data_IF_582678206744
#
_entry.id   IF_582678206744
#
_cell.length_a   1.000
_cell.length_b   1.000
_cell.length_c   1.000
_cell.angle_alpha   90.00
_cell.angle_beta   90.00
_cell.angle_gamma   90.00
#
_symmetry.space_group_name_H-M   'P 1'
#
loop_
_entity.id
_entity.type
_entity.pdbx_description
1 polymer ?
#
# COMPACT_ATOMS: atom_id res chain seq x y z
N UNK A 1 13.33 29.58 25.95
CA UNK A 1 12.20 30.40 26.16
C UNK A 1 11.03 29.03 25.05
N UNK A 2 10.83 27.81 25.56
CA UNK A 2 10.55 26.61 24.95
C UNK A 2 9.95 25.51 25.97
N UNK A 3 9.31 26.42 26.81
CA UNK A 3 8.91 25.23 28.41
C UNK A 3 7.00 25.21 28.53
N UNK A 4 6.67 26.46 27.90
CA UNK A 4 5.20 26.48 27.70
C UNK A 4 4.30 25.84 27.39
N UNK A 5 4.53 25.63 25.82
CA UNK A 5 3.72 24.75 24.99
C UNK A 5 3.14 23.38 25.67
N UNK A 6 3.77 22.79 26.44
CA UNK A 6 3.26 21.17 27.06
C UNK A 6 2.69 21.41 28.00
N UNK A 7 2.39 22.06 28.88
CA UNK A 7 1.14 22.05 29.92
C UNK A 7 0.30 22.61 29.84
N UNK A 8 -0.10 23.05 28.07
CA UNK A 8 -1.29 23.72 27.92
C UNK A 8 -1.67 22.72 27.23
N UNK A 9 -0.78 21.51 26.22
CA UNK A 9 -1.62 20.34 26.02
C UNK A 9 -2.07 18.74 26.84
N UNK A 10 -1.57 19.11 28.04
CA UNK A 10 -1.74 18.06 29.15
C UNK A 10 -3.49 18.34 29.82
N UNK A 11 -3.60 19.60 29.87
CA UNK A 11 -4.75 20.30 30.38
C UNK A 11 -5.58 20.04 29.62
N UNK A 12 -5.50 20.30 28.19
CA UNK A 12 -6.66 20.58 27.08
C UNK A 12 -7.41 18.82 26.60
N UNK A 13 -6.53 17.81 26.84
CA UNK A 13 -6.80 16.40 26.74
C UNK A 13 -7.87 15.74 28.06
N UNK A 14 -7.49 16.30 29.56
CA UNK A 14 -8.60 15.85 30.67
C UNK A 14 -9.27 16.68 30.54
N UNK A 15 -9.88 18.31 30.07
CA UNK A 15 -11.06 18.33 30.13
C UNK A 15 -11.81 18.52 28.62
N UNK A 16 -11.38 17.69 28.06
CA UNK A 16 -12.34 16.80 27.21
C UNK A 16 -12.72 15.33 27.03
N UNK A 17 -12.53 14.64 28.26
CA UNK A 17 -12.84 13.68 29.07
C UNK A 17 -13.43 13.34 30.00
N UNK A 18 -13.34 14.48 30.77
CA UNK A 18 -14.48 14.77 31.88
C UNK A 18 -14.78 16.15 31.31
N UNK A 19 -16.79 16.09 30.79
CA UNK A 19 -17.59 17.20 30.85
C UNK A 19 -17.80 18.23 31.68
N UNK A 20 -16.22 19.31 31.81
CA UNK A 20 -15.89 19.72 33.04
C UNK A 20 -16.12 21.41 32.29
N UNK A 21 -17.43 21.94 32.35
CA UNK A 21 -16.96 23.45 31.84
C UNK A 21 -16.31 24.86 33.16
N UNK A 22 -14.96 24.09 32.95
CA UNK A 22 -14.43 25.33 34.18
C UNK A 22 -13.02 25.81 33.43
N UNK A 23 -12.73 27.22 34.03
CA UNK A 23 -11.48 28.31 33.32
C UNK A 23 -10.52 27.23 33.71
N UNK A 24 -9.52 27.20 32.85
CA UNK A 24 -8.19 26.04 32.67
C UNK A 24 -7.35 27.04 33.76
N UNK A 25 -7.55 27.99 34.22
CA UNK A 25 -6.36 28.55 35.32
C UNK A 25 -6.37 28.34 36.66
N UNK A 26 -6.92 27.16 37.15
CA UNK A 26 -6.65 26.59 38.53
C UNK A 26 -6.44 25.07 38.59
N UNK A 27 -4.91 24.75 38.04
CA UNK A 27 -4.56 23.28 38.05
C UNK A 27 -3.05 23.54 38.43
N UNK A 28 -2.87 22.90 39.80
CA UNK A 28 -1.78 22.33 40.02
C UNK A 28 -0.92 20.89 40.33
N UNK A 29 -0.08 20.79 39.55
CA UNK A 29 0.27 19.49 39.04
C UNK A 29 1.66 19.79 40.71
N UNK A 30 1.38 18.24 41.56
CA UNK A 30 2.60 18.40 42.55
C UNK A 30 2.77 17.06 42.71
N UNK A 31 4.55 17.30 42.95
CA UNK A 31 5.16 16.10 43.52
C UNK A 31 5.63 15.65 44.38
N UNK A 32 5.30 15.16 45.22
CA UNK A 32 6.00 14.57 46.54
C UNK A 32 6.31 13.02 46.57
N UNK A 33 7.46 13.57 46.11
CA UNK A 33 8.53 12.35 47.17
C UNK A 33 10.04 12.90 46.42
N UNK A 34 10.75 12.92 47.57
CA UNK A 34 12.60 13.19 47.46
C UNK A 34 13.20 11.43 47.74
N UNK A 35 12.71 11.14 46.72
CA UNK A 35 13.69 9.63 46.84
C UNK A 35 13.52 8.64 45.74
N UNK A 36 14.12 8.26 45.19
CA UNK A 36 13.99 7.40 43.95
C UNK A 36 13.01 6.04 43.25
N UNK A 37 12.05 6.31 43.14
CA UNK A 37 10.76 5.38 42.88
C UNK A 37 9.83 6.03 42.49
N UNK A 38 9.68 6.02 40.80
CA UNK A 38 8.39 6.60 39.82
C UNK A 38 7.31 5.95 40.46
N UNK A 39 6.85 6.15 40.73
CA UNK A 39 5.33 5.60 42.00
C UNK A 39 4.10 6.58 42.28
N UNK A 40 3.66 7.09 41.46
CA UNK A 40 2.53 7.91 41.27
C UNK A 40 2.63 9.45 41.23
N UNK A 41 1.74 10.16 40.39
CA UNK A 41 1.74 11.65 39.92
C UNK A 41 0.22 11.97 40.97
N UNK A 42 0.20 13.00 41.73
CA UNK A 42 -1.26 13.32 41.81
C UNK A 42 -2.09 14.93 41.26
N UNK A 43 -3.29 14.47 40.46
CA UNK A 43 -3.39 15.63 40.33
C UNK A 43 -4.53 16.14 41.26
N UNK A 44 -4.16 17.88 41.88
CA UNK A 44 -4.97 18.12 42.48
C UNK A 44 -6.17 19.58 42.11
N UNK A 45 -7.58 19.66 41.82
CA UNK A 45 -7.89 20.35 41.59
C UNK A 45 -8.53 21.00 42.70
N UNK A 46 -8.51 22.30 42.84
CA UNK A 46 -9.17 23.16 43.82
C UNK A 46 -10.75 24.05 43.23
N UNK A 47 -11.61 23.71 43.45
CA UNK A 47 -12.66 24.24 43.31
C UNK A 47 -13.65 24.82 44.80
N UNK A 48 -13.62 26.45 44.55
CA UNK A 48 -13.60 26.96 46.22
C UNK A 48 -12.67 26.43 47.09
N UNK A 49 -13.62 26.18 48.63
CA UNK A 49 -12.98 25.69 49.67
C UNK A 49 -12.76 24.55 49.84
N UNK A 50 -13.22 23.73 48.37
CA UNK A 50 -13.02 22.03 48.71
C UNK A 50 -11.52 21.88 47.93
N UNK A 51 -10.58 20.94 48.00
CA UNK A 51 -9.90 20.18 47.42
C UNK A 51 -10.16 18.85 46.80
N UNK A 52 -9.74 18.04 45.39
CA UNK A 52 -10.07 16.76 45.19
C UNK A 52 -8.90 15.99 44.67
N UNK A 53 -8.36 15.08 44.97
CA UNK A 53 -7.40 14.38 44.30
C UNK A 53 -7.54 13.05 43.71
N UNK A 54 -6.95 13.16 42.39
CA UNK A 54 -7.45 11.93 41.65
C UNK A 54 -5.72 11.13 41.47
N UNK A 55 -5.76 9.92 41.84
CA UNK A 55 -4.99 8.75 41.79
C UNK A 55 -4.89 8.27 40.44
N UNK A 56 -3.98 8.70 39.12
CA UNK A 56 -3.54 8.04 38.19
C UNK A 56 -2.45 7.22 38.52
N UNK A 57 -2.78 5.92 38.23
CA UNK A 57 -1.65 5.20 38.23
C UNK A 57 -1.09 4.90 36.92
N UNK A 58 0.20 4.37 37.31
CA UNK A 58 1.03 4.60 36.27
C UNK A 58 1.32 4.25 35.00
N UNK A 59 0.33 3.11 34.53
CA UNK A 59 -0.40 2.61 33.36
C UNK A 59 -0.16 3.91 32.12
N UNK A 60 -0.24 4.85 32.29
CA UNK A 60 -0.62 5.89 30.81
C UNK A 60 0.88 6.56 30.62
N UNK A 61 1.88 6.46 31.24
CA UNK A 61 2.83 7.37 31.02
C UNK A 61 4.72 6.70 30.58
N UNK A 62 3.95 5.64 30.41
CA UNK A 62 5.63 4.64 29.72
C UNK A 62 5.76 5.12 28.35
N UNK A 63 5.17 6.14 27.47
CA UNK A 63 5.11 6.00 26.03
C UNK A 63 5.98 7.29 25.44
N UNK A 64 6.83 7.13 26.05
CA UNK A 64 8.67 7.47 25.42
C UNK A 64 9.93 7.20 26.19
N UNK A 65 10.07 6.34 26.57
CA UNK A 65 11.10 5.41 26.19
C UNK A 65 11.02 5.09 24.57
N UNK A 66 12.43 5.63 24.26
CA UNK A 66 13.33 5.23 23.08
C UNK A 66 12.83 3.72 22.47
N UNK A 67 11.64 3.29 22.06
CA UNK A 67 11.00 1.83 21.96
C UNK A 67 12.11 2.31 20.23
N UNK A 68 12.85 0.84 20.39
CA UNK A 68 13.39 0.43 19.37
C UNK A 68 11.81 0.22 18.28
N UNK A 69 12.21 0.69 17.27
CA UNK A 69 11.39 0.51 16.53
C UNK A 69 10.44 -1.10 16.41
N UNK A 70 8.99 -1.04 16.63
CA UNK A 70 8.46 -2.65 16.71
C UNK A 70 8.49 -3.43 15.48
N UNK A 71 8.60 -2.81 14.37
CA UNK A 71 9.04 -3.34 13.16
C UNK A 71 10.46 -4.27 12.94
N UNK A 72 11.56 -3.42 13.49
CA UNK A 72 13.04 -4.06 13.43
C UNK A 72 13.15 -5.15 13.72
N UNK A 73 12.04 -6.04 14.59
CA UNK A 73 12.22 -7.35 14.94
C UNK A 73 11.83 -8.25 13.60
N UNK A 74 11.35 -7.54 12.55
CA UNK A 74 10.95 -8.44 10.89
C UNK A 74 12.23 -7.90 10.50
N UNK A 75 13.27 -7.40 10.56
CA UNK A 75 14.97 -7.06 10.01
C UNK A 75 14.78 -5.55 9.44
N UNK A 76 14.40 -5.75 7.85
CA UNK A 76 14.39 -4.41 7.13
C UNK A 76 13.21 -3.56 7.62
N UNK A 77 12.23 -4.24 8.02
CA UNK A 77 11.17 -3.19 8.23
C UNK A 77 10.54 -2.58 8.99
N UNK A 78 10.32 -1.22 9.10
CA UNK A 78 10.52 0.42 8.98
C UNK A 78 8.91 0.28 9.82
N UNK A 79 8.39 1.20 10.90
CA UNK A 79 7.43 1.47 11.21
C UNK A 79 6.23 2.46 10.32
N UNK A 80 5.44 2.33 9.83
CA UNK A 80 4.56 3.09 9.15
C UNK A 80 4.39 4.54 10.03
N UNK A 81 3.73 5.86 9.33
CA UNK A 81 3.87 7.18 9.57
C UNK A 81 2.93 7.25 10.77
N UNK A 82 2.93 8.04 11.76
CA UNK A 82 2.24 8.18 12.82
C UNK A 82 0.27 8.17 13.05
N UNK A 83 0.01 8.54 11.48
CA UNK A 83 -1.22 8.71 11.69
C UNK A 83 -1.62 7.05 11.77
N UNK A 84 -1.05 5.60 11.19
CA UNK A 84 -1.29 4.83 11.68
C UNK A 84 -1.08 4.01 12.81
N UNK A 85 -0.03 4.49 13.74
CA UNK A 85 0.77 3.90 14.25
C UNK A 85 -0.47 4.35 15.85
N UNK A 86 -1.17 5.39 15.66
CA UNK A 86 -1.91 5.98 16.37
C UNK A 86 -3.48 5.77 16.26
N UNK A 87 -4.17 4.89 15.08
CA UNK A 87 -5.19 4.18 15.22
C UNK A 87 -4.93 2.82 15.29
N UNK A 88 -3.82 2.10 14.94
CA UNK A 88 -3.61 0.72 15.42
C UNK A 88 -3.21 0.79 16.67
N UNK A 89 -2.25 1.36 17.56
CA UNK A 89 -1.93 0.74 18.84
C UNK A 89 -2.98 0.53 19.70
N UNK A 90 -4.21 1.35 19.59
CA UNK A 90 -5.24 1.07 21.06
C UNK A 90 -5.30 -0.24 20.39
N UNK A 91 -5.51 -0.93 19.83
CA UNK A 91 -6.27 -2.15 18.91
C UNK A 91 -4.77 -3.56 19.40
N UNK A 92 -3.78 -3.07 19.67
CA UNK A 92 -2.54 -3.79 19.83
C UNK A 92 -1.93 -4.37 18.59
N UNK A 93 -1.69 -3.42 17.41
CA UNK A 93 -1.53 -3.88 16.45
C UNK A 93 -0.45 -2.84 16.25
N UNK A 94 0.41 -3.40 14.60
CA UNK A 94 1.48 -2.48 14.38
C UNK A 94 1.55 -2.21 12.78
N UNK A 95 1.59 -1.66 12.10
CA UNK A 95 1.81 -1.62 10.60
C UNK A 95 2.79 -1.27 10.45
N UNK A 96 3.93 -2.59 9.91
CA UNK A 96 5.29 -2.28 8.79
C UNK A 96 5.28 -1.95 7.85
N UNK A 97 6.37 -1.40 7.37
CA UNK A 97 6.31 -1.55 5.98
C UNK A 97 8.39 -1.54 5.02
N UNK A 98 8.49 -1.85 4.48
CA UNK A 98 9.43 -2.30 3.60
C UNK A 98 9.89 -1.26 2.46
N UNK A 99 10.72 -0.75 1.74
CA UNK A 99 11.35 -0.98 0.93
C UNK A 99 12.09 -1.74 0.06
N UNK A 100 11.74 -1.98 -0.94
CA UNK A 100 12.43 -2.74 -2.07
C UNK A 100 13.28 -2.39 -3.25
N UNK A 101 12.75 -1.13 -3.45
CA UNK A 101 13.75 -0.26 -4.75
C UNK A 101 12.95 1.28 -4.93
N UNK A 102 13.52 2.01 -5.58
CA UNK A 102 13.15 3.54 -5.80
C UNK A 102 13.13 3.80 -7.36
N UNK A 103 13.55 3.20 -8.44
CA UNK A 103 14.31 3.59 -10.18
C UNK A 103 13.24 3.39 -10.61
N UNK A 104 11.84 3.82 -10.02
CA UNK A 104 10.80 4.00 -11.12
C UNK A 104 9.89 2.63 -10.98
N UNK A 105 10.39 1.44 -10.54
CA UNK A 105 9.67 0.21 -10.15
C UNK A 105 9.20 -0.04 -9.52
N UNK A 106 8.78 0.78 -8.27
CA UNK A 106 8.80 0.21 -6.89
C UNK A 106 7.66 -0.06 -6.23
N UNK A 107 6.26 -0.36 -7.16
CA UNK A 107 5.52 -0.95 -7.73
C UNK A 107 5.51 -2.71 -7.97
N UNK A 108 6.43 -3.06 -8.78
CA UNK A 108 6.83 -4.31 -9.15
C UNK A 108 8.18 -4.23 -8.55
N UNK A 109 8.54 -3.46 -7.78
CA UNK A 109 9.76 -4.33 -6.58
C UNK A 109 9.22 -4.70 -5.37
N UNK A 110 8.47 -3.95 -5.31
CA UNK A 110 7.29 -3.71 -3.80
C UNK A 110 6.47 -5.65 -3.77
N UNK A 111 5.84 -5.63 -5.21
CA UNK A 111 5.35 -6.83 -5.03
C UNK A 111 6.43 -8.17 -5.36
N UNK A 112 7.43 -8.05 -6.01
CA UNK A 112 8.42 -9.20 -6.31
C UNK A 112 9.02 -9.29 -4.79
N UNK A 113 8.96 -8.50 -4.35
CA UNK A 113 10.00 -8.18 -2.86
C UNK A 113 9.01 -9.15 -2.16
N UNK A 114 7.57 -8.74 -1.63
CA UNK A 114 6.79 -9.53 -0.78
C UNK A 114 6.39 -11.13 -1.81
N UNK A 115 6.24 -11.20 -2.27
CA UNK A 115 6.36 -12.68 -2.93
C UNK A 115 7.87 -13.55 -2.42
N UNK A 116 8.92 -12.64 -2.53
CA UNK A 116 9.85 -13.22 -2.21
C UNK A 116 10.06 -13.21 -0.74
N UNK A 117 9.79 -12.76 -0.13
CA UNK A 117 9.57 -12.14 1.10
C UNK A 117 8.38 -13.42 1.96
N UNK A 118 7.70 -14.22 1.65
CA UNK A 118 6.52 -14.71 1.58
C UNK A 118 6.92 -16.45 1.10
N UNK A 119 8.05 -16.58 0.28
CA UNK A 119 8.48 -17.99 -0.49
C UNK A 119 7.39 -18.39 -1.25
N UNK A 120 6.85 -17.21 -2.23
CA UNK A 120 5.44 -17.59 -3.56
C UNK A 120 6.20 -17.63 -4.33
N UNK A 121 6.80 -18.55 -4.87
CA UNK A 121 7.40 -18.68 -6.23
C UNK A 121 6.44 -18.62 -7.68
N UNK A 122 6.32 -18.86 -9.10
CA UNK A 122 5.65 -18.88 -9.85
C UNK A 122 4.36 -19.99 -9.73
N UNK A 123 5.24 -21.12 -9.60
CA UNK A 123 4.26 -22.49 -9.40
C UNK A 123 3.42 -22.33 -8.61
N UNK A 124 3.10 -21.34 -7.69
CA UNK A 124 1.81 -20.86 -6.57
C UNK A 124 1.23 -20.05 -7.26
N UNK A 125 1.30 -20.04 -8.41
CA UNK A 125 0.80 -19.10 -9.39
C UNK A 125 0.51 -20.05 -10.66
N UNK A 126 -1.58 -20.20 -10.71
CA UNK A 126 -1.78 -21.02 -11.63
C UNK A 126 -2.62 -19.98 -12.18
N UNK A 127 -2.30 -19.71 -13.76
CA UNK A 127 -2.98 -18.77 -14.80
C UNK A 127 -4.51 -19.00 -14.94
N UNK A 128 -5.55 -18.28 -14.80
CA UNK A 128 -6.84 -18.09 -14.85
C UNK A 128 -7.40 -18.22 -16.22
N UNK A 129 -7.81 -19.62 -15.84
CA UNK A 129 -8.43 -20.23 -17.51
C UNK A 129 -9.51 -19.35 -18.52
N UNK A 130 -9.74 -18.14 -17.21
CA UNK A 130 -10.87 -16.98 -17.79
C UNK A 130 -10.10 -16.14 -18.74
N UNK A 131 -8.69 -15.97 -18.67
CA UNK A 131 -8.31 -14.76 -19.31
C UNK A 131 -8.19 -15.41 -20.55
N UNK A 132 -8.04 -13.31 -21.41
CA UNK A 132 -8.74 -13.53 -22.83
C UNK A 132 -7.49 -14.50 -23.67
N UNK A 133 -8.00 -15.65 -24.66
CA UNK A 133 -7.09 -16.58 -25.61
C UNK A 133 -5.69 -15.50 -25.63
N UNK A 134 -5.40 -14.62 -26.08
CA UNK A 134 -4.59 -13.54 -26.72
C UNK A 134 -3.65 -13.70 -24.93
N UNK A 135 -3.95 -13.31 -24.28
CA UNK A 135 -3.10 -12.61 -23.05
C UNK A 135 -3.12 -14.23 -22.05
N UNK A 136 -3.75 -15.62 -22.25
CA UNK A 136 -3.45 -16.86 -22.04
C UNK A 136 -2.83 -17.09 -22.80
N UNK A 137 -1.92 -17.60 -24.02
CA UNK A 137 -1.50 -18.33 -24.61
C UNK A 137 -0.22 -17.78 -24.46
N UNK A 138 -0.23 -16.06 -24.44
CA UNK A 138 1.15 -15.12 -23.99
C UNK A 138 1.79 -15.73 -22.45
N UNK A 139 1.18 -16.10 -21.62
CA UNK A 139 1.62 -16.12 -20.16
C UNK A 139 1.92 -17.36 -20.19
N UNK A 140 1.54 -18.66 -20.61
CA UNK A 140 1.57 -19.83 -21.01
C UNK A 140 3.06 -20.00 -21.35
N UNK A 141 3.35 -19.03 -22.65
CA UNK A 141 4.87 -19.55 -23.34
C UNK A 141 6.25 -18.70 -22.29
N UNK A 142 5.38 -18.37 -21.52
CA UNK A 142 6.64 -17.68 -20.32
C UNK A 142 7.71 -18.80 -19.79
N UNK A 143 8.69 -18.39 -19.55
CA UNK A 143 9.15 -19.52 -18.66
C UNK A 143 8.96 -19.78 -17.73
N UNK A 144 8.46 -21.18 -17.51
CA UNK A 144 7.90 -21.49 -16.23
C UNK A 144 9.06 -22.26 -15.05
N UNK A 145 9.67 -20.95 -14.66
CA UNK A 145 10.77 -21.47 -13.75
C UNK A 145 10.31 -21.63 -11.99
N UNK A 146 10.84 -22.96 -11.45
CA UNK A 146 10.67 -22.83 -10.20
C UNK A 146 11.28 -21.38 -9.36
N UNK A 147 11.13 -19.86 -10.21
CA UNK A 147 11.63 -19.22 -9.43
C UNK A 147 10.43 -18.20 -8.92
N UNK A 148 10.93 -16.93 -8.03
CA UNK A 148 10.49 -16.21 -7.65
C UNK A 148 10.24 -14.81 -9.41
N UNK A 149 9.04 -14.48 -9.07
CA UNK A 149 8.55 -13.60 -10.50
C UNK A 149 9.25 -11.93 -9.23
N UNK A 150 10.55 -11.42 -11.12
CA UNK A 150 11.20 -10.84 -10.85
C UNK A 150 10.52 -9.24 -10.80
N UNK A 151 10.88 -8.27 -10.70
CA UNK A 151 10.13 -7.19 -11.26
C UNK A 151 9.81 -6.78 -12.61
N UNK A 152 11.14 -7.10 -13.46
CA UNK A 152 11.01 -7.01 -14.81
C UNK A 152 10.02 -8.23 -15.48
N UNK A 153 9.91 -9.42 -14.70
CA UNK A 153 8.46 -10.31 -15.37
C UNK A 153 7.59 -10.08 -15.35
N UNK A 154 6.88 -9.24 -13.65
CA UNK A 154 5.44 -8.62 -13.40
C UNK A 154 5.27 -6.95 -14.56
N UNK A 155 6.43 -6.56 -15.04
CA UNK A 155 5.91 -5.52 -15.65
C UNK A 155 5.87 -5.74 -16.92
N UNK A 156 6.63 -6.82 -17.68
CA UNK A 156 6.40 -7.77 -19.10
C UNK A 156 4.53 -8.59 -18.94
N UNK A 157 4.13 -8.80 -18.09
CA UNK A 157 2.35 -9.33 -17.50
C UNK A 157 1.64 -8.36 -17.71
N UNK A 158 2.31 -6.73 -16.97
CA UNK A 158 1.35 -5.86 -17.52
C UNK A 158 1.11 -5.01 -18.73
N UNK A 159 2.50 -4.99 -19.46
CA UNK A 159 2.59 -4.82 -20.83
C UNK A 159 1.83 -5.64 -21.35
N UNK A 160 1.63 -6.75 -21.05
CA UNK A 160 0.97 -8.09 -22.05
C UNK A 160 -0.15 -7.89 -21.88
N UNK A 161 -0.61 -7.46 -20.93
CA UNK A 161 -2.39 -7.24 -20.14
C UNK A 161 -2.86 -5.83 -21.13
N UNK A 162 -1.91 -4.78 -21.12
CA UNK A 162 -2.20 -3.58 -22.12
C UNK A 162 -2.25 -3.96 -23.44
N UNK A 163 -1.44 -4.67 -24.18
CA UNK A 163 -1.98 -4.94 -25.28
C UNK A 163 -2.38 -5.54 -25.66
N UNK A 164 -2.91 -6.80 -25.01
CA UNK A 164 -3.82 -7.77 -25.51
C UNK A 164 -2.94 -9.38 -25.44
N UNK A 165 -1.62 -9.15 -25.93
CA UNK A 165 -1.33 -10.13 -26.47
C UNK A 165 0.25 -9.83 -26.06
N UNK A 166 1.33 -10.70 -26.10
CA UNK A 166 2.70 -10.76 -26.09
C UNK A 166 3.14 -10.46 -27.93
N UNK A 167 2.73 -9.24 -28.35
CA UNK A 167 3.39 -9.25 -29.92
C UNK A 167 4.46 -10.01 -30.10
N UNK A 168 5.45 -9.67 -29.70
CA UNK A 168 6.81 -11.00 -30.23
C UNK A 168 6.25 -12.24 -30.03
N UNK A 169 5.25 -13.06 -29.49
CA UNK A 169 4.76 -14.49 -29.67
C UNK A 169 4.16 -14.67 -30.68
N UNK A 170 4.64 -15.54 -31.75
CA UNK A 170 3.82 -15.83 -33.16
C UNK A 170 2.36 -16.29 -32.71
N UNK A 171 2.09 -17.63 -31.89
CA UNK A 171 1.27 -17.85 -31.44
C UNK A 171 0.26 -16.88 -31.23
N UNK A 172 0.58 -16.18 -30.23
CA UNK A 172 -0.71 -15.24 -29.14
C UNK A 172 -0.92 -13.73 -30.19
N UNK A 173 0.09 -13.72 -31.12
CA UNK A 173 -0.19 -12.47 -31.92
C UNK A 173 -1.65 -12.74 -33.29
N UNK A 174 -1.99 -14.38 -33.15
CA UNK A 174 -3.34 -14.23 -34.28
C UNK A 174 -4.91 -14.09 -33.32
N UNK A 175 -4.19 -14.05 -32.18
CA UNK A 175 -5.50 -13.35 -31.27
C UNK A 175 -5.15 -11.80 -31.11
N UNK A 176 -4.91 -11.34 -31.52
CA UNK A 176 -4.10 -9.45 -31.50
C UNK A 176 -5.52 -8.64 -31.58
N UNK A 177 -6.00 -8.36 -31.20
CA UNK A 177 -7.41 -7.16 -31.09
C UNK A 177 -6.61 -5.96 -31.47
N UNK A 178 -6.65 -5.54 -32.64
CA UNK A 178 -6.36 -4.13 -33.11
C UNK A 178 -7.39 -2.72 -32.59
N UNK A 179 -8.50 -3.20 -32.41
CA UNK A 179 -9.79 -2.19 -32.05
C UNK A 179 -9.64 -2.33 -30.86
N UNK A 180 -9.55 -3.01 -29.85
CA UNK A 180 -9.34 -2.87 -28.43
C UNK A 180 -8.07 -2.18 -27.67
N UNK A 181 -6.65 -2.41 -29.19
CA UNK A 181 -5.49 -1.98 -28.91
C UNK A 181 -5.30 -0.21 -28.97
N UNK A 182 -6.46 -0.13 -29.87
CA UNK A 182 -6.33 1.32 -30.26
C UNK A 182 -6.97 1.90 -29.22
N UNK A 183 -8.52 1.25 -28.79
CA UNK A 183 -9.34 2.32 -27.52
C UNK A 183 -8.64 2.54 -26.05
N UNK A 184 -7.33 1.30 -25.91
CA UNK A 184 -6.83 1.97 -25.12
C UNK A 184 -5.59 2.70 -24.96
N UNK A 185 -5.23 2.79 -26.27
CA UNK A 185 -4.43 4.22 -26.86
C UNK A 185 -4.97 5.17 -26.57
N UNK A 186 -6.23 5.74 -26.71
CA UNK A 186 -6.77 6.38 -27.16
C UNK A 186 -7.34 7.06 -25.38
N UNK A 187 -7.93 5.77 -24.14
CA UNK A 187 -7.74 6.34 -22.76
C UNK A 187 -6.67 6.96 -22.44
N UNK A 188 -5.67 6.50 -22.71
CA UNK A 188 -4.38 6.74 -22.47
C UNK A 188 -3.76 7.83 -22.44
N UNK A 189 -3.97 8.08 -24.35
CA UNK A 189 -3.99 9.81 -24.60
C UNK A 189 -4.78 10.86 -23.90
N UNK A 190 -6.19 10.42 -23.69
CA UNK A 190 -7.02 11.09 -22.95
C UNK A 190 -6.81 11.58 -21.56
N UNK A 191 -6.04 10.34 -20.98
CA UNK A 191 -5.49 10.59 -19.48
C UNK A 191 -4.58 11.67 -19.16
N UNK A 192 -3.76 11.24 -20.10
CA UNK A 192 -2.29 12.84 -20.46
C UNK A 192 -2.87 13.93 -20.75
N UNK A 193 -4.28 14.17 -21.06
CA UNK A 193 -4.69 15.16 -21.89
C UNK A 193 -5.00 16.11 -20.68
N UNK A 194 -5.78 15.58 -19.86
CA UNK A 194 -6.31 15.85 -18.29
C UNK A 194 -5.49 16.43 -17.35
N UNK A 195 -4.50 15.48 -17.00
CA UNK A 195 -3.53 15.14 -15.81
C UNK A 195 -1.81 15.27 -16.88
N UNK A 196 -0.96 16.42 -16.63
CA UNK A 196 0.56 15.95 -17.05
C UNK A 196 1.29 14.73 -16.42
N UNK A 197 1.22 13.51 -16.93
CA UNK A 197 1.83 12.62 -16.31
C UNK A 197 3.20 12.52 -16.73
N UNK A 198 4.12 13.44 -15.86
CA UNK A 198 5.28 13.55 -16.21
C UNK A 198 6.25 12.20 -16.45
N UNK A 199 5.84 11.29 -15.76
CA UNK A 199 6.53 9.96 -15.66
C UNK A 199 5.99 9.08 -16.93
N UNK A 200 4.50 8.99 -17.91
CA UNK A 200 4.31 8.84 -18.74
C UNK A 200 5.04 9.35 -20.28
N UNK A 201 6.16 8.41 -20.37
CA UNK A 201 7.74 9.12 -21.65
C UNK A 201 7.79 8.34 -22.87
N UNK A 202 6.67 7.36 -23.25
CA UNK A 202 6.29 6.70 -24.56
C UNK A 202 5.48 7.39 -25.91
N UNK A 203 5.10 8.11 -25.02
CA UNK A 203 4.26 8.81 -26.17
C UNK A 203 3.19 8.81 -26.71
N UNK A 204 2.05 8.28 -25.97
CA UNK A 204 0.79 7.35 -26.34
C UNK A 204 -0.03 8.34 -27.52
N UNK A 205 0.11 9.42 -27.76
CA UNK A 205 -0.65 10.67 -28.42
C UNK A 205 0.45 10.83 -30.10
N UNK A 206 1.39 9.99 -30.07
CA UNK A 206 2.29 9.95 -31.15
C UNK A 206 2.09 8.82 -31.58
N UNK A 207 1.88 7.46 -30.91
CA UNK A 207 1.71 6.60 -31.31
C UNK A 207 0.10 6.28 -31.83
N UNK A 208 -1.12 6.74 -30.87
CA UNK A 208 -2.01 6.73 -31.80
C UNK A 208 -2.42 7.82 -33.38
N UNK A 209 -1.76 8.74 -33.34
CA UNK A 209 -1.49 9.43 -34.82
C UNK A 209 -0.68 8.30 -35.43
N UNK A 210 0.32 7.79 -35.63
CA UNK A 210 0.79 6.96 -36.44
C UNK A 210 0.22 5.67 -36.98
N UNK A 211 -0.62 5.34 -35.87
CA UNK A 211 -1.97 4.42 -36.23
C UNK A 211 -2.75 4.51 -37.10
N UNK A 212 -3.07 6.17 -36.58
CA UNK A 212 -4.36 6.72 -37.60
C UNK A 212 -3.99 6.59 -39.21
N UNK A 213 -2.66 6.97 -39.33
CA UNK A 213 -2.06 7.36 -40.53
C UNK A 213 -1.79 6.20 -41.39
N UNK A 214 -2.29 4.97 -40.67
CA UNK A 214 -2.61 3.77 -41.44
C UNK A 214 -0.89 2.93 -40.90
N UNK A 215 -0.07 3.22 -40.35
CA UNK A 215 0.84 2.15 -40.11
C UNK A 215 0.36 0.90 -39.50
N UNK A 216 0.94 -0.21 -39.91
CA UNK A 216 0.66 -1.69 -38.91
C UNK A 216 0.14 -1.32 -37.64
N UNK A 217 -0.67 -1.85 -36.88
CA UNK A 217 -0.95 -1.64 -35.59
C UNK A 217 0.03 -2.68 -34.95
N UNK A 218 0.41 -4.12 -35.22
CA UNK A 218 0.93 -5.22 -34.71
C UNK A 218 2.97 -4.12 -34.16
N UNK A 219 3.18 -3.32 -35.57
CA UNK A 219 3.65 -3.17 -35.51
C UNK A 219 4.20 -1.98 -34.19
N UNK A 220 3.25 -1.31 -34.30
CA UNK A 220 2.82 -0.06 -32.79
C UNK A 220 2.63 -0.68 -31.42
N UNK A 221 2.26 -1.87 -31.83
CA UNK A 221 1.72 -2.55 -30.41
C UNK A 221 3.30 -3.07 -30.02
N UNK A 222 4.20 -3.65 -30.54
CA UNK A 222 5.62 -4.23 -30.42
C UNK A 222 6.30 -3.17 -29.48
N UNK A 223 6.00 -1.62 -30.27
CA UNK A 223 7.11 -0.52 -30.26
C UNK A 223 6.38 -0.17 -28.22
N UNK A 224 5.12 0.04 -28.45
CA UNK A 224 4.25 0.53 -26.79
C UNK A 224 4.68 -0.74 -25.99
N UNK A 225 4.74 -2.22 -26.50
CA UNK A 225 5.04 -3.27 -25.28
C UNK A 225 6.58 -3.14 -24.59
N UNK A 226 7.52 -2.70 -25.87
CA UNK A 226 8.56 -2.75 -25.57
C UNK A 226 9.09 -1.57 -24.24
N UNK A 227 8.09 -0.11 -24.91
CA UNK A 227 8.46 1.02 -23.54
C UNK A 227 7.53 0.37 -22.67
N UNK A 228 6.54 -0.05 -22.23
CA UNK A 228 6.04 -0.26 -21.36
C UNK A 228 6.24 -1.43 -20.51
N UNK A 229 6.71 -2.44 -21.10
CA UNK A 229 8.05 -3.26 -20.21
C UNK A 229 9.26 -2.72 -19.61
N UNK A 230 9.89 -1.93 -20.28
CA UNK A 230 11.02 -1.80 -19.99
C UNK A 230 11.41 -1.31 -18.55
N UNK A 231 12.51 -2.08 -18.06
CA UNK A 231 13.05 -1.55 -16.73
C UNK A 231 13.75 -0.66 -16.36
N UNK A 232 14.58 -0.25 -18.09
CA UNK A 232 16.01 0.62 -17.87
C UNK A 232 16.06 0.96 -19.42
N UNK A 233 15.72 1.79 -19.68
CA UNK A 233 15.49 3.18 -19.00
C UNK A 233 14.00 2.70 -18.25
N UNK A 234 13.09 3.53 -17.48
CA UNK A 234 12.19 3.50 -17.49
C UNK A 234 10.87 4.29 -18.26
N UNK A 235 10.19 4.21 -18.82
CA UNK A 235 9.24 4.73 -19.57
C UNK A 235 7.97 5.34 -19.21
N UNK A 236 7.88 4.37 -18.44
CA UNK A 236 6.16 5.25 -17.16
C UNK A 236 6.31 4.44 -15.97
N UNK A 237 5.62 4.99 -15.11
CA UNK A 237 5.42 4.15 -13.92
C UNK A 237 4.28 3.49 -13.58
N UNK A 238 4.33 2.52 -12.46
CA UNK A 238 2.92 1.59 -12.78
C UNK A 238 1.62 2.27 -12.08
N UNK A 239 0.91 1.90 -12.79
CA UNK A 239 -0.50 2.35 -12.52
C UNK A 239 -1.97 1.70 -12.40
N UNK A 240 -2.73 2.08 -11.43
CA UNK A 240 -3.94 1.79 -11.29
C UNK A 240 -4.40 0.04 -12.71
N UNK A 241 -3.89 0.66 -13.94
CA UNK A 241 -4.43 -0.30 -14.67
C UNK A 241 -3.52 -1.62 -14.76
N UNK A 242 -2.08 -1.31 -14.03
CA UNK A 242 -1.05 -2.22 -14.19
C UNK A 242 -1.64 -2.97 -12.91
N UNK A 243 -2.12 -2.74 -11.90
CA UNK A 243 -2.33 -3.44 -10.29
C UNK A 243 -3.74 -4.51 -10.93
N UNK A 244 -4.75 -3.72 -11.82
CA UNK A 244 -5.86 -4.72 -12.42
C UNK A 244 -5.30 -6.05 -13.12
N UNK A 245 -4.16 -5.30 -13.61
CA UNK A 245 -3.62 -6.79 -14.87
C UNK A 245 -2.86 -7.48 -14.24
N UNK A 246 -1.94 -7.19 -13.17
CA UNK A 246 -1.75 -8.19 -12.31
C UNK A 246 -2.78 -9.22 -11.20
N UNK A 247 -3.18 -8.52 -10.83
CA UNK A 247 -4.56 -9.43 -9.87
C UNK A 247 -5.37 -10.34 -11.04
N UNK A 248 -5.74 -9.67 -12.23
CA UNK A 248 -6.14 -10.89 -13.00
C UNK A 248 -5.67 -11.83 -13.43
N UNK A 249 -4.08 -11.25 -13.79
CA UNK A 249 -3.25 -12.66 -13.91
C UNK A 249 -2.93 -13.68 -13.85
N UNK A 250 -2.54 -13.03 -12.17
CA UNK A 250 -2.02 -13.81 -10.95
C UNK A 250 -3.60 -14.39 -10.28
N UNK A 251 -4.13 -13.85 -10.02
CA UNK A 251 -5.32 -13.61 -9.02
C UNK A 251 -4.91 -14.00 -8.08
N UNK A 252 -4.15 -12.57 -7.64
CA UNK A 252 -4.11 -11.70 -6.78
C UNK A 252 -5.05 -10.36 -6.49
N UNK A 253 -5.45 -10.08 -5.07
CA UNK A 253 -5.58 -8.68 -4.90
C UNK A 253 -4.69 -7.90 -4.39
N UNK A 254 -4.83 -6.71 -4.38
CA UNK A 254 -3.84 -5.82 -3.60
C UNK A 254 -4.69 -4.65 -2.58
N UNK A 255 -3.82 -4.44 -1.30
CA UNK A 255 -4.35 -3.63 -0.51
C UNK A 255 -3.35 -2.46 -0.23
N UNK A 256 -3.96 -1.58 -0.77
CA UNK A 256 -3.16 -0.18 -0.52
C UNK A 256 -3.20 0.29 0.32
N UNK A 257 -2.12 1.11 0.73
CA UNK A 257 -2.42 1.34 2.00
C UNK A 257 -1.68 2.75 2.27
N UNK A 258 -2.43 3.66 2.26
CA UNK A 258 -1.63 5.21 1.80
C UNK A 258 -1.36 5.84 3.52
N UNK A 259 -0.11 6.10 3.02
CA UNK A 259 0.62 6.68 4.42
C UNK A 259 0.03 7.75 5.72
N UNK A 260 -0.66 8.54 4.53
CA UNK A 260 -1.56 10.25 5.04
C UNK A 260 -3.19 9.45 5.41
N UNK A 261 -3.49 8.68 4.73
CA UNK A 261 -4.93 8.55 5.31
C UNK A 261 -5.35 6.88 5.71
N UNK A 262 -6.23 6.65 6.92
CA UNK A 262 -6.37 5.75 7.57
C UNK A 262 -7.25 4.70 6.89
N UNK A 263 -7.42 5.02 5.23
CA UNK A 263 -8.43 4.33 4.48
C UNK A 263 -7.61 3.29 3.30
N UNK A 264 -8.03 1.94 3.51
CA UNK A 264 -7.34 1.16 3.09
C UNK A 264 -8.31 1.01 1.62
N UNK A 265 -7.44 0.79 0.27
CA UNK A 265 -7.84 0.59 -0.93
C UNK A 265 -7.81 -0.67 -1.55
N UNK A 266 -9.20 -1.56 -1.64
CA UNK A 266 -8.92 -2.63 -2.35
C UNK A 266 -8.76 -2.64 -3.57
N UNK A 267 -7.76 -3.07 -4.25
CA UNK A 267 -7.90 -3.32 -6.17
C UNK A 267 -8.00 -5.28 -6.22
N UNK A 268 -8.80 -5.15 -6.77
CA UNK A 268 -8.92 -6.36 -7.49
C UNK A 268 -9.65 -6.38 -8.79
N UNK A 269 -9.49 -7.50 -9.63
CA UNK A 269 -10.21 -7.72 -10.88
C UNK A 269 -11.64 -7.88 -11.14
N UNK A 270 -11.93 -8.48 -10.43
CA UNK A 270 -13.27 -9.18 -10.09
C UNK A 270 -13.97 -9.21 -8.79
N UNK A 271 -14.99 -10.03 -8.51
CA UNK A 271 -15.33 -10.14 -7.06
C UNK A 271 -15.34 -11.68 -6.97
N UNK A 272 -14.24 -12.19 -7.90
CA UNK A 272 -13.73 -13.59 -6.99
C UNK A 272 -12.84 -13.32 -5.98
N UNK A 273 -12.81 -14.62 -5.27
CA UNK A 273 -12.17 -15.08 -3.99
C UNK A 273 -10.51 -15.06 -5.27
N UNK A 274 -9.47 -14.11 -4.16
CA UNK A 274 -8.29 -14.43 -5.13
C UNK A 274 -7.39 -14.91 -4.75
N UNK A 275 -6.34 -15.64 -4.69
CA UNK A 275 -5.51 -16.22 -4.18
C UNK A 275 -5.06 -16.23 -2.84
N UNK A 276 -4.68 -14.93 -3.08
CA UNK A 276 -3.61 -14.06 -2.06
C UNK A 276 -3.72 -12.99 -2.30
N UNK A 277 -3.71 -11.98 -1.17
CA UNK A 277 -3.64 -10.65 -1.44
C UNK A 277 -2.85 -10.15 -0.58
N UNK A 278 -1.93 -9.38 -1.46
CA UNK A 278 -0.69 -8.75 -1.29
C UNK A 278 -1.14 -7.22 -0.29
N UNK A 279 0.12 -6.73 0.68
CA UNK A 279 -0.37 -5.81 1.04
C UNK A 279 0.44 -4.67 0.90
N UNK A 280 0.25 -3.69 0.34
CA UNK A 280 1.07 -1.89 -0.37
C UNK A 280 0.86 -0.79 0.20
N UNK A 281 2.35 -0.45 1.33
CA UNK A 281 1.85 0.64 1.72
C UNK A 281 2.78 1.84 0.39
N UNK A 282 1.39 2.70 0.38
CA UNK A 282 1.43 3.91 -0.72
C UNK A 282 2.04 5.13 0.28
N UNK A 283 3.72 5.60 -0.30
CA UNK A 283 4.13 6.40 0.56
C UNK A 283 3.92 7.78 -0.32
N UNK A 284 3.51 9.15 0.43
CA UNK A 284 3.56 10.50 -0.35
C UNK A 284 2.53 10.26 -1.61
N UNK A 285 1.53 9.63 -2.09
CA UNK A 285 0.68 9.03 -3.43
C UNK A 285 2.20 9.18 -4.50
N UNK A 286 3.48 9.15 -4.11
CA UNK A 286 4.18 8.48 -5.50
C UNK A 286 5.13 7.34 -5.40
N UNK A 287 5.07 6.60 -4.28
CA UNK A 287 6.00 5.45 -4.04
C UNK A 287 5.26 4.31 -3.60
N UNK A 288 5.38 3.02 -3.50
CA UNK A 288 5.35 1.77 -3.19
C UNK A 288 5.84 1.01 -2.57
N UNK A 289 5.63 0.58 -1.16
CA UNK A 289 6.81 -0.30 -0.41
C UNK A 289 5.53 -1.47 0.15
N UNK A 290 6.19 -2.71 -0.02
CA UNK A 290 5.68 -3.46 1.18
C UNK A 290 4.88 -3.65 2.26
N UNK A 291 4.10 -3.93 2.40
CA UNK A 291 3.41 -3.75 3.96
C UNK A 291 3.18 -4.77 4.55
N UNK A 292 3.02 -5.13 6.19
CA UNK A 292 2.95 -6.22 6.48
C UNK A 292 2.18 -5.70 7.99
N UNK A 293 1.34 -6.50 8.43
CA UNK A 293 0.39 -6.10 9.68
C UNK A 293 0.75 -7.36 10.67
N UNK A 294 1.27 -6.74 12.12
CA UNK A 294 1.55 -7.24 13.05
C UNK A 294 0.65 -7.15 14.67
N UNK A 295 0.70 -7.99 15.52
CA UNK A 295 0.44 -7.75 16.80
C UNK A 295 1.42 -7.27 17.47
N UNK A 296 1.16 -6.37 18.31
CA UNK A 296 2.49 -6.08 19.45
C UNK A 296 3.19 -7.03 19.73
N UNK A 297 2.55 -8.05 20.17
CA UNK A 297 3.38 -9.31 21.05
C UNK A 297 3.67 -10.32 19.66
N UNK A 298 3.37 -10.67 18.80
CA UNK A 298 3.82 -11.54 17.57
C UNK A 298 4.92 -11.70 16.82
N UNK A 299 5.41 -12.62 16.58
CA UNK A 299 6.50 -12.76 15.35
C UNK A 299 6.48 -13.02 14.20
N UNK A 300 5.21 -12.56 13.92
CA UNK A 300 4.18 -13.32 12.43
C UNK A 300 3.94 -11.76 12.16
N UNK A 301 4.53 -11.43 10.42
CA UNK A 301 4.09 -10.46 10.23
C UNK A 301 3.11 -10.76 8.72
N UNK A 302 1.93 -10.14 8.57
CA UNK A 302 1.18 -10.53 8.04
C UNK A 302 1.03 -9.22 5.99
N UNK A 303 1.86 -9.67 5.37
CA UNK A 303 2.21 -9.26 4.27
C UNK A 303 1.49 -9.67 3.03
N UNK A 304 1.28 -10.75 3.06
CA UNK A 304 0.63 -11.77 2.28
C UNK A 304 -0.28 -12.24 2.57
N UNK A 305 -1.62 -12.54 2.25
CA UNK A 305 -2.74 -12.68 2.98
C UNK A 305 -3.88 -13.73 2.11
N UNK A 306 -4.12 -15.07 2.65
CA UNK A 306 -4.65 -15.52 1.79
C UNK A 306 -5.78 -15.38 1.70
N UNK A 307 -6.52 -15.60 0.23
CA UNK A 307 -7.99 -14.53 0.12
C UNK A 307 -7.86 -13.10 0.51
N UNK A 308 -9.34 -13.20 1.10
CA UNK A 308 -9.30 -11.47 1.68
C UNK A 308 -9.39 -11.97 3.83
N UNK A 309 -8.43 -13.16 3.69
CA UNK A 309 -8.99 -13.32 5.25
C UNK A 309 -7.83 -12.31 6.14
N UNK A 310 -8.18 -10.89 6.15
CA UNK A 310 -7.38 -10.09 7.20
C UNK A 310 -8.03 -10.26 8.40
N UNK A 311 -7.21 -10.00 9.55
CA UNK A 311 -7.57 -10.03 11.34
C UNK A 311 -8.86 -9.00 11.17
N UNK A 312 -9.55 -9.18 11.75
CA UNK A 312 -11.07 -8.76 12.14
C UNK A 312 -11.10 -6.87 12.78
N UNK A 313 -9.88 -6.69 12.75
CA UNK A 313 -9.88 -5.22 13.53
C UNK A 313 -9.13 -4.83 11.75
N UNK A 314 -8.97 -5.17 10.62
CA UNK A 314 -8.86 -4.82 9.40
C UNK A 314 -10.15 -4.86 8.49
N UNK A 315 -10.83 -5.54 8.77
CA UNK A 315 -11.95 -5.54 8.10
C UNK A 315 -13.19 -4.39 8.46
N UNK A 316 -12.76 -3.37 8.98
CA UNK A 316 -13.25 -2.34 9.42
C UNK A 316 -12.49 -1.09 8.24
N UNK A 317 -11.66 -1.52 8.19
CA UNK A 317 -10.52 -0.31 7.45
C UNK A 317 -10.68 -0.68 5.40
N UNK A 318 -10.93 -2.14 5.46
CA UNK A 318 -11.81 -1.95 4.02
C UNK A 318 -13.05 -1.57 3.82
N UNK A 319 -13.32 -1.15 2.27
CA UNK A 319 -14.63 0.01 2.02
C UNK A 319 -15.70 -1.12 2.42
N UNK A 320 -16.44 -0.94 2.91
CA UNK A 320 -18.13 -1.96 2.77
C UNK A 320 -18.12 -2.05 1.69
N UNK A 321 -17.77 -3.40 1.45
CA UNK A 321 -18.58 -3.73 0.13
C UNK A 321 -20.35 -3.72 0.46
N UNK A 322 -20.87 -2.95 -0.56
CA UNK A 322 -22.40 -3.31 -0.18
C UNK A 322 -22.70 -4.15 -1.47
N UNK A 323 -22.92 -5.12 -0.26
CA UNK A 323 -23.55 -6.71 -1.07
C UNK A 323 -25.25 -6.48 -1.70
N UNK A 324 -25.21 -6.14 -2.46
CA UNK A 324 -26.39 -5.95 -3.57
C UNK A 324 -26.67 -7.13 -4.01
#
# INVERSE_FOLDING_TARGET
MQLISYRWAVLLSIAVNVQLTLPLSRFVAINRNNHHSLENYYLRAHLGDRSYSFLSTPLEFSLFKTEKDACSRFGNWSSAKDTWKRYLSPQNWILCHKDYGSDGNCFYHATAGLLRDTDMKGEAFSFPKTLPAGILTSVENLPKNNSYFTHEELRVLAAIYFIGVNPHDQDAVSHFDKDKFKEKLEFVRDMQAVERYPDLKWQPEERLKELESGRDPLDIAKMVYNDISSSRPVKTWASHSDMIALSHILNIAFFIIPSNSQRVQLVKHDDSLPKFTLSLYYTNMLHFEGAGFARTTDSRLFSVIQGYDIPSVFSQLLPKTNNS
#
